data_IF_560249691918
#
_entry.id   IF_560249691918
#
_cell.length_a   1.000
_cell.length_b   1.000
_cell.length_c   1.000
_cell.angle_alpha   90.00
_cell.angle_beta   90.00
_cell.angle_gamma   90.00
#
_symmetry.space_group_name_H-M   'P 1'
#
loop_
_entity.id
_entity.type
_entity.pdbx_description
1 polymer ?
#
# COMPACT_ATOMS: atom_id res chain seq x y z
N UNK A 1 -27.30 -0.44 -13.60
CA UNK A 1 -26.42 0.36 -13.66
C UNK A 1 -26.06 0.58 -15.40
N UNK A 2 -25.59 2.34 -15.33
CA UNK A 2 -25.38 2.39 -17.13
C UNK A 2 -24.21 1.46 -17.37
N UNK A 3 -23.92 1.13 -18.31
CA UNK A 3 -22.19 0.66 -18.85
C UNK A 3 -21.01 1.85 -19.17
N UNK A 4 -21.42 2.74 -18.83
CA UNK A 4 -20.16 4.04 -18.32
C UNK A 4 -20.25 3.86 -16.87
N UNK A 5 -21.06 3.72 -16.16
CA UNK A 5 -20.55 3.69 -14.35
C UNK A 5 -20.04 2.21 -13.95
N UNK A 6 -20.80 1.38 -14.82
CA UNK A 6 -19.96 -0.08 -14.57
C UNK A 6 -18.64 -0.52 -14.74
N UNK A 7 -18.11 0.29 -16.17
CA UNK A 7 -16.48 0.54 -16.50
C UNK A 7 -15.83 1.55 -16.19
N UNK A 8 -16.77 2.68 -14.75
CA UNK A 8 -16.06 3.28 -13.86
C UNK A 8 -15.19 2.64 -13.09
N UNK A 9 -16.71 1.62 -12.49
CA UNK A 9 -16.35 0.84 -10.79
C UNK A 9 -15.39 0.17 -11.24
N UNK A 10 -15.24 -0.61 -12.57
CA UNK A 10 -14.29 -1.72 -12.87
C UNK A 10 -12.63 -0.97 -12.42
N UNK A 11 -12.67 0.13 -12.95
CA UNK A 11 -11.60 1.09 -12.87
C UNK A 11 -11.24 1.05 -11.94
N UNK A 12 -11.78 2.00 -10.71
CA UNK A 12 -11.78 2.12 -10.00
C UNK A 12 -11.29 0.90 -8.96
N UNK A 13 -12.03 -0.37 -8.87
CA UNK A 13 -11.61 -1.23 -8.25
C UNK A 13 -10.07 -1.74 -8.68
N UNK A 14 -10.19 -2.16 -10.13
CA UNK A 14 -8.57 -2.32 -10.86
C UNK A 14 -7.61 -1.76 -9.97
N UNK A 15 -7.73 -0.45 -10.01
CA UNK A 15 -6.40 0.60 -9.37
C UNK A 15 -6.40 1.11 -8.31
N UNK A 16 -7.17 0.47 -7.33
CA UNK A 16 -7.73 0.88 -5.73
C UNK A 16 -6.54 1.01 -5.21
N UNK A 17 -5.47 0.16 -5.87
CA UNK A 17 -4.57 -0.35 -5.13
C UNK A 17 -2.86 0.29 -5.84
N UNK A 18 -3.24 0.86 -6.26
CA UNK A 18 -2.15 1.55 -7.36
C UNK A 18 -1.43 2.31 -7.01
N UNK A 19 -0.44 2.46 -6.78
CA UNK A 19 0.61 3.93 -6.59
C UNK A 19 1.07 4.34 -7.64
N UNK A 20 0.71 5.57 -8.32
CA UNK A 20 1.84 6.28 -8.92
C UNK A 20 2.81 6.92 -8.31
N UNK A 21 3.98 6.91 -8.95
CA UNK A 21 4.92 8.12 -8.58
C UNK A 21 5.33 8.81 -9.43
N UNK A 22 4.95 9.71 -9.34
CA UNK A 22 5.31 10.72 -10.86
C UNK A 22 6.76 11.67 -10.35
N UNK A 23 8.18 10.74 -11.03
CA UNK A 23 9.27 12.47 -10.76
C UNK A 23 9.31 13.15 -12.00
N UNK A 24 9.10 14.25 -11.72
CA UNK A 24 9.50 15.31 -12.77
C UNK A 24 11.06 15.85 -12.23
N UNK A 25 11.75 15.74 -13.51
CA UNK A 25 12.65 16.74 -13.85
C UNK A 25 12.85 17.34 -14.39
N UNK A 26 14.07 18.42 -14.80
CA UNK A 26 13.86 19.36 -15.46
C UNK A 26 13.44 19.48 -16.84
N UNK A 27 13.73 18.10 -17.56
CA UNK A 27 13.93 17.61 -19.00
C UNK A 27 13.18 16.85 -19.33
N UNK A 28 12.07 15.99 -18.03
CA UNK A 28 11.93 14.42 -18.31
C UNK A 28 10.84 14.43 -16.76
N UNK A 29 9.58 13.71 -17.35
CA UNK A 29 9.29 13.37 -16.41
C UNK A 29 9.11 11.78 -16.51
N UNK A 30 9.37 11.20 -15.49
CA UNK A 30 9.79 9.39 -14.78
C UNK A 30 8.22 8.89 -14.19
N UNK A 31 7.36 8.08 -15.22
CA UNK A 31 6.31 7.72 -14.10
C UNK A 31 7.19 6.18 -13.58
N UNK A 32 6.48 5.70 -12.47
CA UNK A 32 6.82 4.38 -11.77
C UNK A 32 5.31 4.12 -11.35
N UNK A 33 4.78 2.53 -11.20
CA UNK A 33 3.69 2.31 -11.11
C UNK A 33 4.27 1.03 -10.22
N UNK A 34 3.15 1.22 -9.24
CA UNK A 34 3.74 0.27 -8.06
C UNK A 34 2.12 -0.50 -8.09
N UNK A 35 1.89 -1.68 -8.15
CA UNK A 35 0.68 -2.67 -7.64
C UNK A 35 1.19 -3.35 -6.39
N UNK A 36 0.72 -2.93 -5.33
CA UNK A 36 0.67 -3.99 -3.93
C UNK A 36 -0.50 -5.02 -4.17
N UNK A 37 -0.16 -6.67 -4.26
CA UNK A 37 -1.27 -7.18 -4.64
C UNK A 37 -1.48 -8.32 -2.93
N UNK A 38 -2.37 -8.85 -3.19
CA UNK A 38 -2.44 -9.74 -1.51
C UNK A 38 -1.67 -10.65 -1.38
N UNK A 39 -0.59 -11.26 -2.23
CA UNK A 39 0.43 -12.01 -1.98
C UNK A 39 1.41 -10.94 -1.52
N UNK A 40 1.42 -10.19 -1.74
CA UNK A 40 2.68 -8.96 -1.73
C UNK A 40 2.43 -8.91 -0.44
N UNK A 41 1.04 -8.43 0.48
CA UNK A 41 0.76 -7.44 1.52
C UNK A 41 0.98 -9.24 2.82
N UNK A 42 0.25 -9.99 2.17
CA UNK A 42 0.50 -11.88 2.62
C UNK A 42 1.81 -11.85 2.89
N UNK A 43 2.77 -11.69 2.13
CA UNK A 43 4.46 -11.99 2.76
C UNK A 43 5.23 -10.92 3.26
N UNK A 44 4.53 -9.79 3.59
CA UNK A 44 4.78 -8.28 3.95
C UNK A 44 4.60 -8.91 5.49
N UNK A 45 3.39 -9.33 5.89
CA UNK A 45 2.52 -9.69 6.77
C UNK A 45 3.14 -10.84 7.30
N UNK A 46 3.73 -12.22 6.95
CA UNK A 46 4.61 -13.67 7.52
C UNK A 46 5.92 -12.53 7.86
N UNK A 47 6.35 -11.96 7.51
CA UNK A 47 8.11 -11.45 7.59
C UNK A 47 8.00 -10.48 8.85
N UNK A 48 6.79 -9.24 8.97
CA UNK A 48 6.59 -8.38 9.37
C UNK A 48 6.39 -9.61 11.14
N UNK A 49 5.70 -10.49 11.22
CA UNK A 49 5.71 -12.10 12.53
C UNK A 49 6.93 -11.85 13.00
N UNK A 50 7.63 -12.16 11.69
CA UNK A 50 9.17 -12.70 12.63
C UNK A 50 10.59 -11.66 12.44
N UNK A 51 9.80 -10.06 12.83
CA UNK A 51 10.79 -9.04 12.67
C UNK A 51 10.46 -9.07 14.63
N UNK A 52 11.34 -9.08 15.35
CA UNK A 52 11.02 -8.88 16.73
C UNK A 52 10.41 -7.41 16.99
N UNK A 53 11.43 -6.59 16.16
CA UNK A 53 10.73 -5.21 16.60
C UNK A 53 9.50 -4.69 16.20
N UNK A 54 8.70 -5.41 15.02
CA UNK A 54 7.44 -5.04 14.71
C UNK A 54 6.63 -5.70 15.50
N UNK A 55 7.08 -6.81 15.88
CA UNK A 55 5.65 -7.67 16.97
C UNK A 55 6.01 -7.20 18.35
N UNK A 56 7.01 -6.04 19.05
CA UNK A 56 7.32 -5.34 20.25
C UNK A 56 5.82 -3.82 20.02
N UNK A 57 6.34 -3.66 18.01
CA UNK A 57 5.53 -2.36 18.19
C UNK A 57 4.25 -2.66 18.04
N UNK A 58 3.46 -3.64 17.89
CA UNK A 58 2.77 -4.31 17.33
C UNK A 58 2.09 -4.55 18.72
N UNK A 59 2.50 -5.33 19.84
CA UNK A 59 1.88 -5.07 20.96
C UNK A 59 1.70 -3.95 21.80
N UNK A 60 2.25 -3.10 21.59
CA UNK A 60 2.55 -1.71 22.00
C UNK A 60 1.09 -0.52 21.33
N UNK A 61 0.99 -1.23 20.60
CA UNK A 61 0.26 -0.61 19.93
C UNK A 61 -1.68 -1.39 20.15
N UNK A 62 -1.21 -2.54 20.31
CA UNK A 62 -2.39 -3.25 20.84
C UNK A 62 -2.53 -3.05 22.54
N UNK A 63 -1.89 -2.30 23.93
CA UNK A 63 -2.05 -2.12 24.66
C UNK A 63 -2.53 -0.38 24.65
N UNK A 64 -2.84 0.19 23.46
CA UNK A 64 -2.88 1.74 23.29
C UNK A 64 -1.99 2.56 23.53
N UNK A 65 -0.74 2.06 23.50
CA UNK A 65 0.36 3.06 23.67
C UNK A 65 0.44 3.63 22.14
N UNK A 66 0.85 5.16 22.45
CA UNK A 66 1.74 5.95 21.58
C UNK A 66 3.12 5.67 21.00
N UNK A 67 3.46 4.74 19.94
CA UNK A 67 4.64 4.80 19.13
C UNK A 67 4.93 5.90 18.21
N UNK A 68 6.31 6.53 18.25
CA UNK A 68 7.20 7.23 17.39
C UNK A 68 7.94 6.53 16.89
N UNK A 69 7.46 6.20 15.62
CA UNK A 69 8.66 5.53 14.44
C UNK A 69 9.83 6.58 14.64
N UNK A 70 10.93 6.17 14.59
CA UNK A 70 11.89 6.94 14.59
C UNK A 70 12.84 6.36 13.81
#
# INVERSE_FOLDING_TARGET
MSSLMAREIELIEEYRDLSLVCHATPYSVKLGMLKVTNNVLEDIKEEQKMALKLTKYRELINQGREIYFK
#
